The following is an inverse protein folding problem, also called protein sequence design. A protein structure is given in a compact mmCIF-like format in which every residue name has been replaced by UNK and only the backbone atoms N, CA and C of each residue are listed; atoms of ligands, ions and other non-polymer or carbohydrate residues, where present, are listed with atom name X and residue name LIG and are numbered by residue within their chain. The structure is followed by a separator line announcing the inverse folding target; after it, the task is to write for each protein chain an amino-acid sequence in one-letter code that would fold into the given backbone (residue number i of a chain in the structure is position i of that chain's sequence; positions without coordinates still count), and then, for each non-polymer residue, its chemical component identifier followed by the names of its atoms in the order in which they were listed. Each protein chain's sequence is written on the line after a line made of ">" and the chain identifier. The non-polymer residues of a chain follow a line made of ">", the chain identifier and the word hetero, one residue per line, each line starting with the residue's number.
data_IF_820537111708
#
_entry.id   IF_820537111708
#
_cell.length_a   1.000
_cell.length_b   1.000
_cell.length_c   1.000
_cell.angle_alpha   90.00
_cell.angle_beta   90.00
_cell.angle_gamma   90.00
#
_symmetry.space_group_name_H-M   'P 1'
#
loop_
_entity.id
_entity.type
_entity.pdbx_description
1 polymer ?
#
# COMPACT_ATOMS: atom_id res chain seq x y z
N UNK A 1 -30.60 -38.66 -4.01
CA UNK A 1 -30.73 -38.42 -5.27
C UNK A 1 -30.60 -36.71 -5.28
N UNK A 2 -28.97 -35.96 -5.28
CA UNK A 2 -28.39 -34.47 -5.34
C UNK A 2 -28.66 -34.31 -6.43
N UNK A 3 -29.33 -32.95 -6.56
CA UNK A 3 -30.37 -32.44 -8.14
C UNK A 3 -28.70 -32.13 -8.70
N UNK A 4 -28.86 -31.66 -10.36
CA UNK A 4 -27.73 -31.48 -11.13
C UNK A 4 -27.43 -30.02 -11.09
N UNK A 5 -28.02 -29.11 -9.93
CA UNK A 5 -27.28 -28.04 -9.95
C UNK A 5 -25.92 -27.64 -8.33
N UNK A 6 -26.00 -28.99 -8.05
CA UNK A 6 -24.66 -28.68 -6.96
C UNK A 6 -23.16 -29.01 -8.06
N UNK A 7 -23.02 -29.40 -9.23
CA UNK A 7 -22.35 -29.79 -9.83
C UNK A 7 -21.64 -28.39 -10.49
N UNK A 8 -22.03 -27.33 -10.51
CA UNK A 8 -21.66 -26.21 -11.11
C UNK A 8 -20.38 -25.28 -10.09
N UNK A 9 -20.28 -25.85 -9.21
CA UNK A 9 -19.00 -25.21 -8.26
C UNK A 9 -17.66 -26.11 -9.00
N UNK A 10 -17.47 -26.04 -10.22
CA UNK A 10 -16.06 -26.35 -10.27
C UNK A 10 -15.22 -25.38 -9.10
N UNK A 11 -14.27 -26.22 -8.68
CA UNK A 11 -12.85 -25.69 -7.82
C UNK A 11 -12.24 -24.38 -8.02
N UNK A 12 -12.67 -23.35 -7.58
CA UNK A 12 -12.30 -21.81 -7.75
C UNK A 12 -10.52 -21.95 -7.28
N UNK A 13 -10.07 -23.10 -6.56
CA UNK A 13 -8.42 -23.42 -5.83
C UNK A 13 -7.43 -23.56 -6.71
N UNK A 14 -7.25 -22.06 -7.70
CA UNK A 14 -6.22 -22.25 -8.97
C UNK A 14 -5.62 -21.22 -8.95
N UNK A 15 -6.48 -20.23 -8.03
CA UNK A 15 -5.64 -18.08 -8.46
C UNK A 15 -5.18 -17.86 -7.62
N UNK A 16 -4.42 -17.13 -6.59
CA UNK A 16 -3.82 -16.56 -5.81
C UNK A 16 -4.66 -15.25 -5.59
N UNK A 17 -5.29 -14.23 -5.41
CA UNK A 17 -5.97 -13.27 -5.01
C UNK A 17 -5.03 -12.14 -4.61
N UNK A 18 -4.55 -11.20 -5.24
CA UNK A 18 -3.94 -10.53 -4.42
C UNK A 18 -4.59 -9.04 -4.53
N UNK A 19 -4.36 -8.27 -3.39
CA UNK A 19 -5.01 -6.85 -3.30
C UNK A 19 -4.05 -5.92 -3.63
N UNK A 20 -3.79 -5.36 -4.44
CA UNK A 20 -2.54 -4.51 -4.31
C UNK A 20 -2.66 -3.31 -3.72
N UNK A 21 -3.72 -2.41 -3.73
CA UNK A 21 -3.94 -1.48 -3.13
C UNK A 21 -5.08 -1.24 -1.70
N UNK A 22 -4.20 -1.85 -0.38
CA UNK A 22 -5.06 -1.84 0.33
C UNK A 22 -5.06 -0.73 1.27
N UNK A 23 -5.64 0.23 1.19
CA UNK A 23 -5.64 1.69 2.19
C UNK A 23 -5.39 1.27 3.79
N UNK A 24 -4.94 0.43 4.34
CA UNK A 24 -4.61 -0.41 5.58
C UNK A 24 -4.31 0.36 6.95
N UNK A 25 -3.62 1.51 6.54
CA UNK A 25 -3.34 2.34 7.52
C UNK A 25 -4.12 2.96 8.10
N UNK A 26 -5.28 3.59 6.92
CA UNK A 26 -6.21 4.55 7.37
C UNK A 26 -6.69 4.22 9.04
N UNK A 27 -6.77 5.07 9.55
CA UNK A 27 -7.56 5.60 10.81
C UNK A 27 -8.51 5.03 10.74
N UNK A 28 -9.52 4.50 10.00
CA UNK A 28 -10.84 4.61 9.71
C UNK A 28 -10.31 2.83 10.58
N UNK A 29 -9.49 2.32 10.30
CA UNK A 29 -9.67 0.95 10.89
C UNK A 29 -9.21 0.45 11.83
N UNK A 30 -8.67 1.71 12.49
CA UNK A 30 -7.94 1.76 14.17
C UNK A 30 -8.69 0.95 15.13
N UNK A 31 -10.15 0.50 14.89
CA UNK A 31 -10.85 -0.24 15.87
C UNK A 31 -10.84 -1.55 15.32
N UNK A 32 -10.92 -1.77 14.17
CA UNK A 32 -11.44 -3.13 13.67
C UNK A 32 -9.90 -4.00 12.87
N UNK A 33 -8.84 -3.45 12.72
CA UNK A 33 -8.28 -3.24 11.39
C UNK A 33 -7.58 -4.84 11.61
N UNK A 34 -7.46 -5.58 12.75
CA UNK A 34 -7.14 -7.26 12.59
C UNK A 34 -8.26 -7.80 12.33
N UNK A 35 -9.43 -7.84 12.65
CA UNK A 35 -10.66 -8.25 11.95
C UNK A 35 -11.19 -7.96 10.06
N UNK A 36 -10.69 -6.83 9.69
CA UNK A 36 -10.40 -6.80 8.42
C UNK A 36 -9.66 -7.71 7.48
N UNK A 37 -8.67 -7.68 8.05
CA UNK A 37 -7.44 -7.85 7.74
C UNK A 37 -7.61 -9.71 7.75
N UNK A 38 -8.59 -10.30 8.69
CA UNK A 38 -8.73 -11.68 8.49
C UNK A 38 -9.85 -12.07 7.89
N UNK A 39 -11.05 -11.12 7.42
CA UNK A 39 -12.14 -11.38 6.60
C UNK A 39 -11.45 -11.44 5.36
N UNK A 40 -10.81 -10.43 5.29
CA UNK A 40 -10.15 -10.61 3.55
C UNK A 40 -9.71 -11.85 3.84
N UNK A 41 -8.58 -12.60 4.52
CA UNK A 41 -8.07 -13.91 4.50
C UNK A 41 -8.77 -15.01 4.24
N UNK A 42 -9.93 -14.88 4.93
CA UNK A 42 -11.86 -15.73 4.52
C UNK A 42 -11.99 -16.02 3.54
N UNK A 43 -11.97 -14.51 3.07
CA UNK A 43 -12.26 -14.60 1.70
C UNK A 43 -11.79 -14.95 0.18
N UNK A 44 -10.12 -15.35 1.04
CA UNK A 44 -9.12 -16.19 -0.19
C UNK A 44 -8.27 -15.07 -0.52
N UNK A 45 -8.57 -13.86 -0.27
CA UNK A 45 -7.61 -12.45 -0.32
C UNK A 45 -5.88 -13.45 0.12
N UNK A 46 -5.06 -13.54 -0.58
CA UNK A 46 -3.55 -14.48 -0.40
C UNK A 46 -2.66 -13.19 0.40
N UNK A 47 -2.73 -12.06 -0.68
CA UNK A 47 -1.61 -11.47 -0.44
C UNK A 47 -2.19 -9.57 -0.23
N UNK A 48 -1.77 -8.62 0.36
CA UNK A 48 -2.24 -7.43 0.49
C UNK A 48 -0.98 -6.56 0.61
N UNK A 49 -1.03 -5.41 -0.11
CA UNK A 49 -0.24 -4.37 -0.59
C UNK A 49 -0.64 -3.11 0.09
N UNK A 50 -0.08 -2.73 1.36
CA UNK A 50 -0.27 -1.55 2.21
C UNK A 50 0.69 -0.22 1.06
N UNK A 51 -0.66 0.65 0.92
CA UNK A 51 0.14 1.59 0.65
C UNK A 51 1.06 2.45 1.49
N UNK A 52 1.78 3.08 1.31
CA UNK A 52 2.72 4.43 1.82
C UNK A 52 2.22 5.65 0.96
N UNK A 53 1.78 6.47 1.66
CA UNK A 53 1.14 7.77 0.67
C UNK A 53 1.61 8.93 1.53
N UNK A 54 2.74 8.67 2.48
CA UNK A 54 3.06 9.87 3.29
C UNK A 54 4.29 8.99 4.13
N UNK A 55 5.37 10.30 4.39
CA UNK A 55 6.31 9.72 5.41
C UNK A 55 5.70 8.62 6.24
N UNK A 56 4.89 9.15 7.39
CA UNK A 56 4.38 8.60 8.64
C UNK A 56 3.41 7.27 7.76
N UNK A 57 2.71 7.24 7.14
CA UNK A 57 1.94 6.12 6.36
C UNK A 57 3.07 4.92 5.88
N UNK A 58 3.82 5.30 5.13
CA UNK A 58 5.00 4.22 4.73
C UNK A 58 5.32 3.67 6.19
N UNK A 59 5.93 4.62 6.80
CA UNK A 59 6.87 4.05 8.30
C UNK A 59 5.52 3.04 9.10
N UNK A 60 4.67 3.04 9.31
CA UNK A 60 3.40 2.15 9.51
C UNK A 60 2.70 1.33 8.84
N UNK A 61 3.23 1.30 7.32
CA UNK A 61 2.41 0.09 6.00
C UNK A 61 3.65 -1.10 6.51
N UNK A 62 5.39 -0.45 6.45
CA UNK A 62 6.14 -1.32 7.19
C UNK A 62 6.22 -1.86 8.48
N UNK A 63 5.36 -1.38 9.18
CA UNK A 63 4.72 -1.81 10.84
C UNK A 63 4.23 -2.97 10.76
N UNK A 64 3.06 -2.94 9.63
CA UNK A 64 2.00 -3.89 9.76
C UNK A 64 2.60 -4.82 8.93
N UNK A 65 3.36 -4.91 7.80
CA UNK A 65 4.00 -6.19 6.84
C UNK A 65 4.68 -7.05 8.20
N UNK A 66 5.08 -6.12 8.98
CA UNK A 66 6.17 -6.78 10.21
C UNK A 66 4.77 -8.03 11.39
N UNK A 67 3.99 -7.39 11.27
CA UNK A 67 2.56 -7.99 12.40
C UNK A 67 1.77 -9.34 11.18
N UNK A 68 1.98 -9.18 10.13
CA UNK A 68 1.33 -10.13 9.39
C UNK A 68 2.38 -10.73 7.98
N UNK A 69 3.65 -11.28 8.24
CA UNK A 69 4.37 -12.00 7.82
C UNK A 69 4.00 -12.80 6.68
N UNK A 70 4.28 -12.29 5.20
CA UNK A 70 3.80 -13.54 4.49
C UNK A 70 2.78 -13.37 3.72
N UNK A 71 1.85 -12.11 4.48
CA UNK A 71 -0.06 -12.17 4.11
C UNK A 71 -0.03 -10.40 3.50
N UNK A 72 0.64 -9.69 4.14
CA UNK A 72 1.01 -8.09 4.05
C UNK A 72 2.46 -7.78 3.53
N UNK A 73 2.37 -7.51 2.79
CA UNK A 73 3.48 -6.42 2.01
C UNK A 73 2.99 -4.87 2.19
N UNK A 74 4.23 -4.02 1.64
CA UNK A 74 4.22 -2.64 1.71
C UNK A 74 4.47 -1.83 0.42
N UNK A 75 4.56 -0.89 0.20
CA UNK A 75 4.74 0.07 -0.79
C UNK A 75 5.70 2.00 0.09
N UNK A 76 6.64 2.36 -0.46
CA UNK A 76 7.17 3.46 0.53
C UNK A 76 7.38 4.47 -0.59
N UNK A 77 6.79 5.96 -0.35
CA UNK A 77 5.97 6.44 -1.29
C UNK A 77 5.26 8.20 -0.42
N UNK A 78 5.11 8.73 -1.41
CA UNK A 78 4.32 9.96 -1.00
C UNK A 78 3.43 10.29 -1.97
N UNK A 79 2.48 10.46 -1.99
CA UNK A 79 1.26 10.54 -3.06
C UNK A 79 0.56 11.75 -3.15
N UNK A 80 0.77 12.29 -4.37
CA UNK A 80 0.53 13.68 -4.69
C UNK A 80 -0.22 14.60 -4.16
N UNK A 81 -1.01 14.26 -3.23
CA UNK A 81 -1.55 15.00 -2.81
C UNK A 81 -1.21 15.77 -1.44
N UNK A 82 0.00 14.82 -0.70
CA UNK A 82 0.59 14.82 -0.01
C UNK A 82 1.95 15.57 -0.01
N UNK A 83 2.32 15.90 -1.23
CA UNK A 83 3.23 16.18 -1.80
C UNK A 83 3.61 17.31 -1.00
N UNK A 84 3.50 18.45 -0.80
CA UNK A 84 4.02 19.67 0.52
C UNK A 84 4.34 18.88 1.50
N UNK A 85 4.05 17.75 1.91
CA UNK A 85 4.53 17.22 3.17
C UNK A 85 6.02 16.58 2.94
N UNK A 86 6.52 16.88 1.55
CA UNK A 86 8.02 16.29 1.50
C UNK A 86 9.55 16.72 2.49
N UNK A 87 9.00 18.18 3.03
CA UNK A 87 9.98 18.73 3.78
C UNK A 87 11.53 18.65 3.33
N UNK A 88 12.40 18.57 4.30
CA UNK A 88 13.76 18.17 4.02
C UNK A 88 13.92 17.09 2.80
N UNK A 89 14.92 17.16 2.21
CA UNK A 89 15.11 16.36 1.16
C UNK A 89 16.38 15.16 1.75
N UNK A 90 16.72 15.22 3.18
CA UNK A 90 17.64 14.03 3.43
C UNK A 90 16.88 13.26 4.28
N UNK A 91 15.93 13.81 5.10
CA UNK A 91 14.97 13.06 6.21
C UNK A 91 14.10 12.44 5.26
N UNK A 92 13.40 13.23 4.11
CA UNK A 92 12.69 12.19 3.39
C UNK A 92 12.98 11.18 2.80
N UNK A 93 14.47 11.35 1.97
CA UNK A 93 14.93 10.23 1.09
C UNK A 93 15.40 9.47 2.51
N UNK A 94 15.69 9.24 3.58
CA UNK A 94 16.37 8.66 4.69
C UNK A 94 15.30 7.36 4.69
N UNK A 95 14.09 8.29 5.31
CA UNK A 95 12.59 7.27 5.64
C UNK A 95 12.54 6.72 4.08
N UNK A 96 12.44 7.11 3.11
CA UNK A 96 11.92 6.28 2.14
C UNK A 96 12.51 4.96 1.63
N UNK A 97 14.46 5.31 1.76
CA UNK A 97 15.02 4.16 1.23
C UNK A 97 15.62 3.14 2.47
N UNK A 98 15.08 3.68 3.98
CA UNK A 98 14.79 2.65 4.88
C UNK A 98 13.49 1.69 4.52
N UNK A 99 12.57 2.16 4.45
CA UNK A 99 11.60 1.30 4.09
C UNK A 99 11.84 0.39 2.72
N UNK A 100 12.27 1.46 1.52
CA UNK A 100 12.57 0.79 0.46
C UNK A 100 13.60 -0.41 0.69
N UNK A 101 14.57 -0.51 1.59
CA UNK A 101 15.27 -1.51 1.79
C UNK A 101 14.90 -2.89 2.23
N UNK A 102 13.67 -2.90 2.50
CA UNK A 102 13.08 -4.20 3.17
C UNK A 102 12.52 -4.73 2.24
N UNK A 103 12.61 -6.30 2.22
CA UNK A 103 11.85 -7.30 1.31
C UNK A 103 10.36 -7.33 1.26
N UNK A 104 10.17 -7.05 2.09
CA UNK A 104 8.48 -6.99 2.38
C UNK A 104 7.98 -5.55 1.23
N UNK A 105 9.01 -4.68 1.61
CA UNK A 105 8.59 -3.11 0.30
C UNK A 105 8.18 -3.79 -0.96
N UNK A 106 7.98 -4.07 -1.55
CA UNK A 106 7.69 -4.57 -2.93
C UNK A 106 7.27 -3.43 -4.21
N UNK A 107 6.88 -2.13 -3.79
CA UNK A 107 7.29 -0.99 -4.68
C UNK A 107 7.50 0.61 -4.22
N UNK A 108 7.97 1.28 -5.51
CA UNK A 108 7.80 2.67 -4.96
C UNK A 108 6.22 3.52 -5.12
N UNK A 109 5.53 4.11 -4.24
CA UNK A 109 4.39 4.77 -4.20
C UNK A 109 4.20 4.46 -2.81
N UNK A 110 2.73 5.04 -3.03
CA UNK A 110 1.66 5.76 -4.45
C UNK A 110 2.38 6.88 -4.33
N UNK A 111 3.02 7.23 -5.44
CA UNK A 111 3.40 8.64 -6.27
C UNK A 111 2.91 8.66 -7.45
N UNK A 112 2.98 10.12 -7.96
CA UNK A 112 2.39 10.46 -9.28
C UNK A 112 1.76 11.68 -8.96
N UNK A 113 0.79 12.07 -10.30
CA UNK A 113 0.30 13.11 -10.37
C UNK A 113 -1.18 13.13 -10.00
N UNK A 114 -1.94 14.00 -9.45
CA UNK A 114 -3.15 14.44 -8.75
C UNK A 114 -3.66 15.81 -9.27
N UNK A 115 -4.25 16.16 -10.54
CA UNK A 115 -4.53 17.73 -10.61
C UNK A 115 -5.82 17.81 -10.45
N UNK A 116 -6.77 16.85 -9.92
CA UNK A 116 -8.09 16.98 -9.69
C UNK A 116 -8.78 17.81 -8.35
N UNK A 117 -7.54 18.00 -7.61
CA UNK A 117 -7.73 18.41 -5.77
C UNK A 117 -6.43 19.54 -6.12
N UNK A 118 -6.92 20.58 -5.44
CA UNK A 118 -5.62 21.28 -5.11
C UNK A 118 -5.11 21.18 -3.66
N UNK A 119 -4.92 20.06 -3.10
CA UNK A 119 -3.96 19.80 -1.80
C UNK A 119 -2.88 19.64 -2.10
N UNK A 120 -1.79 20.01 -2.92
CA UNK A 120 -0.80 20.27 -2.69
C UNK A 120 -0.84 20.77 -5.24
N UNK A 121 0.40 22.13 -4.78
CA UNK A 121 0.18 22.66 -6.06
C UNK A 121 0.60 21.90 -7.17
N UNK A 122 0.30 21.92 -8.91
CA UNK A 122 0.79 20.81 -9.71
C UNK A 122 2.58 21.22 -9.65
N UNK A 123 3.03 21.95 -9.40
CA UNK A 123 4.61 22.50 -9.55
C UNK A 123 5.29 21.53 -7.91
N UNK A 124 4.72 21.33 -7.16
CA UNK A 124 4.36 20.63 -5.87
C UNK A 124 5.02 18.85 -6.19
N UNK A 125 3.68 18.29 -6.90
CA UNK A 125 3.60 17.30 -6.71
C UNK A 125 4.75 16.70 -7.92
N UNK A 126 5.00 17.49 -9.08
CA UNK A 126 5.88 16.92 -9.99
C UNK A 126 7.20 17.19 -9.62
N UNK A 127 7.35 18.09 -8.95
CA UNK A 127 9.22 17.69 -7.73
C UNK A 127 9.01 17.08 -6.97
N UNK A 128 8.11 16.54 -6.41
CA UNK A 128 8.05 15.40 -5.56
C UNK A 128 8.16 14.24 -6.26
N UNK A 129 7.48 13.96 -7.40
CA UNK A 129 7.40 12.73 -8.42
C UNK A 129 9.18 12.35 -8.69
N UNK A 130 9.61 13.33 -9.46
CA UNK A 130 11.19 13.71 -10.04
C UNK A 130 11.88 13.01 -8.53
N UNK A 131 11.46 13.81 -7.69
CA UNK A 131 12.48 13.39 -6.44
C UNK A 131 12.50 11.76 -5.98
N UNK A 132 11.49 11.35 -6.22
CA UNK A 132 11.12 9.69 -5.73
C UNK A 132 11.86 8.84 -6.69
N UNK A 133 11.11 9.45 -8.17
CA UNK A 133 11.89 8.61 -9.06
C UNK A 133 13.28 8.37 -9.12
N UNK A 134 13.74 9.34 -9.01
CA UNK A 134 15.36 10.18 -9.47
C UNK A 134 16.30 9.46 -8.25
N UNK A 135 15.91 9.30 -6.75
CA UNK A 135 16.66 9.21 -5.88
C UNK A 135 16.32 7.30 -5.25
N UNK A 136 15.29 7.00 -5.36
CA UNK A 136 14.98 5.70 -4.72
C UNK A 136 15.77 4.37 -5.68
N UNK A 137 16.15 4.79 -7.16
CA UNK A 137 17.25 3.72 -7.78
C UNK A 137 18.38 4.48 -7.39
#
# INVERSE_FOLDING_TARGET
>A
MASSADQLFVSDENYILVDICANLVNKKFNRDLESVIQRAKDAGVKKMIVLGTSLHSTKEALRLTRMHPGTVYCTAGIHPHDAKSWGDDDEALEVLRSVASNPECVAIGECGLDFSKDFSSPECQIQVLEKQRLKLW
#
